data_IF_376862497827
#
_entry.id   IF_376862497827
#
_cell.length_a   1.000
_cell.length_b   1.000
_cell.length_c   1.000
_cell.angle_alpha   90.00
_cell.angle_beta   90.00
_cell.angle_gamma   90.00
#
_symmetry.space_group_name_H-M   'P 1'
#
loop_
_entity.id
_entity.type
_entity.pdbx_description
1 polymer ?
#
# COMPACT_ATOMS: atom_id res chain seq x y z
N UNK A 1 17.62 16.50 20.19
CA UNK A 1 17.36 16.38 21.54
C UNK A 1 17.47 14.92 22.34
N UNK A 2 17.31 14.30 21.26
CA UNK A 2 17.71 12.76 22.03
C UNK A 2 18.41 11.75 20.81
N UNK A 3 19.52 12.59 20.45
CA UNK A 3 20.69 11.93 19.85
C UNK A 3 20.20 11.42 18.59
N UNK A 4 19.19 11.58 17.52
CA UNK A 4 18.74 11.42 16.37
C UNK A 4 19.75 12.37 15.51
N UNK A 5 20.94 11.52 14.45
CA UNK A 5 21.02 12.29 13.58
C UNK A 5 20.68 11.98 12.36
N UNK A 6 19.71 10.94 12.19
CA UNK A 6 19.02 10.84 10.45
C UNK A 6 17.81 10.29 10.92
N UNK A 7 16.88 11.27 10.24
CA UNK A 7 15.08 10.93 10.42
C UNK A 7 14.71 10.26 8.75
N UNK A 8 13.91 9.56 8.95
CA UNK A 8 13.45 8.85 7.62
C UNK A 8 12.11 9.50 7.61
N UNK A 9 11.88 9.72 6.63
CA UNK A 9 10.69 10.78 5.57
C UNK A 9 10.26 10.08 4.91
N UNK A 10 8.65 10.41 4.43
CA UNK A 10 8.34 9.99 2.99
C UNK A 10 8.20 11.02 1.86
N UNK A 11 7.62 11.14 0.57
CA UNK A 11 7.63 11.49 0.01
C UNK A 11 5.78 11.99 -0.78
N UNK A 12 5.22 12.79 -0.82
CA UNK A 12 4.22 12.99 -1.68
C UNK A 12 4.57 12.51 -3.14
N UNK A 13 3.20 11.63 -3.42
CA UNK A 13 1.91 11.47 -2.87
C UNK A 13 1.86 10.14 -1.96
N UNK A 14 3.01 9.32 -1.15
CA UNK A 14 3.33 8.71 -0.76
C UNK A 14 3.28 9.01 0.92
N UNK A 15 3.02 9.93 1.17
CA UNK A 15 3.08 10.77 2.54
C UNK A 15 1.79 10.84 3.60
N UNK A 16 0.93 10.18 3.35
CA UNK A 16 -0.09 10.25 3.47
C UNK A 16 -0.82 9.14 4.70
N UNK A 17 -1.34 9.19 5.40
CA UNK A 17 -2.20 7.89 6.15
C UNK A 17 -1.29 7.60 7.40
N UNK A 18 -0.78 6.11 6.99
CA UNK A 18 -0.21 5.51 8.47
C UNK A 18 1.56 5.08 7.90
N UNK A 19 2.02 6.22 7.14
CA UNK A 19 3.38 6.25 6.70
C UNK A 19 4.38 7.24 7.03
N UNK A 20 5.39 7.62 6.90
CA UNK A 20 6.30 8.30 7.35
C UNK A 20 5.72 9.83 6.81
N UNK A 21 5.80 10.67 7.88
CA UNK A 21 5.66 12.15 7.46
C UNK A 21 6.04 12.37 6.58
N UNK A 22 5.79 13.27 5.45
CA UNK A 22 6.00 14.12 4.41
C UNK A 22 7.54 15.18 4.60
N UNK A 23 8.66 14.82 3.66
CA UNK A 23 10.35 15.85 4.00
C UNK A 23 9.83 17.19 4.17
N UNK A 24 8.81 17.25 3.36
CA UNK A 24 8.70 19.29 3.66
C UNK A 24 8.66 19.53 4.60
N UNK A 25 7.34 18.91 5.27
CA UNK A 25 6.56 18.69 6.69
C UNK A 25 7.90 18.64 7.72
N UNK A 26 8.32 17.49 8.00
CA UNK A 26 9.66 17.37 8.86
C UNK A 26 10.82 18.43 9.16
N UNK A 27 11.09 18.67 7.08
CA UNK A 27 12.44 20.11 7.07
C UNK A 27 11.66 21.38 7.78
N UNK A 28 10.15 21.53 7.81
CA UNK A 28 9.73 23.15 7.84
C UNK A 28 9.57 22.74 9.81
N UNK A 29 9.34 21.99 10.33
CA UNK A 29 9.24 21.60 11.82
C UNK A 29 10.80 21.96 12.35
N UNK A 30 11.90 21.11 12.03
CA UNK A 30 13.05 21.34 12.52
C UNK A 30 13.34 22.83 12.44
N UNK A 31 13.20 22.90 11.43
CA UNK A 31 14.01 25.20 10.90
C UNK A 31 13.28 25.47 11.87
N UNK A 32 11.52 25.00 12.37
CA UNK A 32 10.88 26.37 13.52
C UNK A 32 11.70 25.99 14.66
N UNK A 33 11.80 25.03 14.86
CA UNK A 33 12.46 23.86 15.76
C UNK A 33 14.26 24.95 16.39
N UNK A 34 14.76 25.48 15.37
CA UNK A 34 16.24 25.75 15.45
C UNK A 34 17.44 24.98 15.04
N UNK A 35 16.27 24.17 14.40
CA UNK A 35 17.83 23.18 13.59
C UNK A 35 17.93 23.16 12.18
N UNK A 36 19.43 23.19 11.94
CA UNK A 36 19.94 23.50 10.26
C UNK A 36 19.74 22.52 9.72
N UNK A 37 18.84 22.14 8.86
CA UNK A 37 19.10 20.80 7.64
C UNK A 37 19.08 21.58 6.67
N UNK A 38 19.50 20.64 5.57
CA UNK A 38 19.43 20.26 4.27
C UNK A 38 18.42 21.16 3.61
N UNK A 39 18.56 21.59 2.03
CA UNK A 39 17.75 22.65 1.53
C UNK A 39 16.96 21.54 0.79
N UNK A 40 15.79 21.35 0.31
CA UNK A 40 15.55 20.58 -0.99
C UNK A 40 15.28 21.16 -1.74
N UNK A 41 15.98 20.48 -2.93
CA UNK A 41 15.88 20.70 -4.18
C UNK A 41 14.25 20.91 -4.59
N UNK A 42 13.05 22.01 -4.47
CA UNK A 42 11.87 21.83 -4.59
C UNK A 42 11.56 21.85 -6.31
N UNK A 43 12.14 21.91 -7.19
CA UNK A 43 12.31 21.37 -8.71
C UNK A 43 12.19 19.68 -8.70
N UNK A 44 13.10 18.97 -8.34
CA UNK A 44 13.65 17.81 -8.27
C UNK A 44 12.48 17.35 -7.33
N UNK A 45 11.98 17.58 -5.90
CA UNK A 45 11.07 17.00 -5.48
C UNK A 45 9.54 17.29 -6.52
N UNK A 46 9.10 18.21 -6.98
CA UNK A 46 7.85 18.30 -7.53
C UNK A 46 8.20 17.61 -8.95
N UNK A 47 8.91 17.09 -9.72
CA UNK A 47 9.37 16.45 -10.60
C UNK A 47 8.81 14.91 -10.28
N UNK A 48 9.53 14.55 -9.05
CA UNK A 48 9.59 12.82 -8.51
C UNK A 48 8.35 12.65 -8.13
N UNK A 49 7.49 13.87 -7.31
CA UNK A 49 5.80 13.96 -6.53
C UNK A 49 5.09 13.40 -8.20
N UNK A 50 5.17 14.36 -9.30
CA UNK A 50 4.42 13.93 -10.30
C UNK A 50 4.44 12.53 -11.09
N UNK A 51 5.36 12.23 -11.19
CA UNK A 51 6.13 10.85 -11.79
C UNK A 51 5.59 9.64 -11.00
N UNK A 52 5.58 9.84 -9.79
CA UNK A 52 5.53 8.80 -8.48
C UNK A 52 3.44 8.93 -8.59
N UNK A 53 3.06 10.04 -8.80
CA UNK A 53 1.24 10.05 -8.70
C UNK A 53 1.31 9.50 -9.98
N UNK A 54 1.68 9.93 -11.16
CA UNK A 54 1.53 8.97 -12.25
C UNK A 54 1.56 7.70 -12.16
N UNK A 55 2.58 7.22 -11.67
CA UNK A 55 2.80 5.86 -11.54
C UNK A 55 2.17 4.52 -10.83
N UNK A 56 1.18 5.99 -9.52
CA UNK A 56 0.42 5.20 -8.95
C UNK A 56 -1.33 5.43 -9.53
N UNK A 57 -1.62 6.27 -10.33
CA UNK A 57 -2.91 5.95 -11.33
C UNK A 57 -2.54 5.38 -12.25
N UNK A 58 -1.94 4.81 -13.02
CA UNK A 58 -1.68 3.76 -13.79
C UNK A 58 -1.24 2.38 -13.45
N UNK A 59 -1.16 2.13 -12.59
CA UNK A 59 -0.59 0.86 -11.76
C UNK A 59 -1.21 0.79 -10.60
N UNK A 60 -0.81 1.31 -9.06
CA UNK A 60 -0.84 0.89 -8.18
C UNK A 60 -1.93 1.45 -7.09
N UNK A 61 -2.86 2.80 -8.35
CA UNK A 61 -3.77 2.84 -7.33
C UNK A 61 -5.46 2.16 -7.25
N UNK A 62 -5.41 1.20 -8.32
CA UNK A 62 -6.16 -0.16 -8.05
C UNK A 62 -6.16 -1.01 -6.79
N UNK A 63 -4.92 -1.12 -6.39
CA UNK A 63 -4.65 -2.06 -4.84
C UNK A 63 -4.17 -0.97 -3.47
N UNK A 64 -4.44 0.20 -4.06
CA UNK A 64 -4.20 0.75 -2.53
C UNK A 64 -5.74 1.11 -1.58
N UNK A 65 -6.09 0.72 -1.02
CA UNK A 65 -7.39 1.22 -0.23
C UNK A 65 -7.85 2.44 0.40
N UNK A 66 -8.47 3.17 -0.08
CA UNK A 66 -8.61 4.23 -0.16
C UNK A 66 -9.07 4.75 1.36
N UNK A 67 -8.85 4.03 2.31
CA UNK A 67 -8.92 4.30 3.71
C UNK A 67 -7.30 4.61 4.52
N UNK A 68 -6.76 4.39 3.57
CA UNK A 68 -4.61 4.45 4.07
C UNK A 68 -4.43 5.91 3.98
N UNK A 69 -5.23 6.37 2.71
CA UNK A 69 -5.51 8.01 2.82
C UNK A 69 -5.60 8.71 4.04
N UNK A 70 -5.69 8.57 5.14
CA UNK A 70 -6.80 9.28 5.68
C UNK A 70 -5.48 9.12 7.21
N UNK A 71 -5.73 9.97 7.87
CA UNK A 71 -4.82 9.91 9.42
C UNK A 71 -6.04 9.69 10.29
N UNK A 72 -4.93 8.74 11.01
CA UNK A 72 -6.19 8.84 12.27
C UNK A 72 -5.55 8.99 13.46
N UNK A 73 -6.38 9.31 14.42
CA UNK A 73 -5.70 10.28 15.76
C UNK A 73 -5.21 8.85 16.63
N UNK A 74 -5.95 7.71 16.04
CA UNK A 74 -5.15 6.75 16.91
C UNK A 74 -4.24 6.35 16.34
N UNK A 75 -3.27 6.82 15.58
CA UNK A 75 -2.07 6.39 15.04
C UNK A 75 -1.11 7.29 16.05
N UNK A 76 -1.34 8.69 16.44
CA UNK A 76 -0.88 9.55 17.45
C UNK A 76 -1.01 8.98 18.97
N UNK A 77 -2.51 8.34 19.45
CA UNK A 77 -2.56 8.25 20.30
C UNK A 77 -2.55 6.97 21.41
N UNK A 78 -1.99 5.71 20.07
CA UNK A 78 -1.43 4.37 20.96
C UNK A 78 0.08 4.66 20.95
N UNK A 79 0.86 5.32 19.72
CA UNK A 79 2.24 5.29 20.18
C UNK A 79 2.52 4.19 19.20
N UNK A 80 2.11 3.31 18.43
CA UNK A 80 2.29 2.30 17.79
C UNK A 80 3.14 2.52 16.80
N UNK A 81 3.74 2.20 16.02
CA UNK A 81 4.57 2.20 14.51
C UNK A 81 3.45 1.88 13.36
N UNK A 82 3.10 2.72 12.58
CA UNK A 82 1.94 3.43 10.90
C UNK A 82 2.36 1.85 10.65
N UNK A 83 3.43 1.06 10.43
CA UNK A 83 3.55 0.01 9.66
C UNK A 83 2.54 -1.47 10.35
N UNK A 84 3.11 -1.13 11.95
CA UNK A 84 2.38 -1.91 12.77
C UNK A 84 0.62 -2.22 12.79
N UNK A 85 0.56 -0.42 12.81
CA UNK A 85 -1.17 -0.54 12.41
C UNK A 85 -1.69 -0.78 11.05
N UNK A 86 -1.04 -0.46 10.12
CA UNK A 86 -1.56 -0.88 8.72
C UNK A 86 -1.88 -2.31 8.50
N UNK A 87 -0.94 -3.43 8.97
CA UNK A 87 -0.87 -4.53 9.00
C UNK A 87 -1.86 -5.25 10.66
N UNK A 88 -1.87 -4.56 11.50
CA UNK A 88 -3.53 -4.89 12.45
C UNK A 88 -4.77 -4.66 11.92
N UNK A 89 -4.93 -3.89 10.89
CA UNK A 89 -6.09 -3.30 10.55
C UNK A 89 -6.55 -3.91 9.53
N UNK A 90 -5.57 -4.50 8.32
CA UNK A 90 -5.70 -5.72 7.54
C UNK A 90 -6.03 -6.74 7.83
N UNK A 91 -5.66 -7.28 8.95
CA UNK A 91 -5.45 -8.75 9.52
C UNK A 91 -6.94 -8.45 10.02
N UNK A 92 -7.42 -7.25 11.10
CA UNK A 92 -8.78 -7.40 12.08
C UNK A 92 -10.08 -7.72 11.12
N UNK A 93 -10.03 -7.25 9.49
CA UNK A 93 -11.15 -7.14 8.82
C UNK A 93 -11.25 -8.40 8.41
N UNK A 94 -10.10 -9.73 8.09
CA UNK A 94 -10.69 -11.15 7.83
C UNK A 94 -10.93 -11.54 9.70
N UNK A 95 -10.23 -10.88 10.85
CA UNK A 95 -10.56 -12.07 12.11
C UNK A 95 -11.18 -11.70 12.75
N UNK A 96 -12.49 -10.39 11.93
CA UNK A 96 -13.45 -9.86 12.71
C UNK A 96 -14.44 -10.32 12.52
N UNK A 97 -14.83 -10.93 11.60
CA UNK A 97 -16.31 -11.67 10.70
C UNK A 97 -16.23 -13.26 11.58
N UNK A 98 -15.09 -14.04 11.68
CA UNK A 98 -14.38 -15.37 12.41
C UNK A 98 -14.64 -15.09 13.95
N UNK A 99 -14.65 -14.33 14.76
CA UNK A 99 -14.75 -13.88 15.66
C UNK A 99 -16.51 -13.85 16.28
N UNK A 100 -16.86 -13.22 15.32
CA UNK A 100 -18.40 -12.86 15.20
C UNK A 100 -19.50 -13.54 15.33
N UNK A 101 -18.80 -15.02 14.29
CA UNK A 101 -19.62 -16.20 13.91
C UNK A 101 -19.32 -16.75 15.22
N UNK A 102 -17.98 -16.67 16.19
CA UNK A 102 -17.70 -17.56 17.00
C UNK A 102 -18.76 -17.48 18.78
N UNK A 103 -18.91 -15.91 18.35
CA UNK A 103 -19.66 -14.86 19.77
C UNK A 103 -20.97 -15.37 19.69
N UNK A 104 -21.50 -15.60 18.08
CA UNK A 104 -23.03 -15.67 17.71
C UNK A 104 -23.20 -17.41 17.92
N UNK A 105 -22.15 -18.32 17.87
CA UNK A 105 -22.47 -19.77 17.89
C UNK A 105 -22.55 -19.93 19.72
N UNK A 106 -21.65 -18.87 20.74
CA UNK A 106 -22.13 -18.69 22.05
C UNK A 106 -23.34 -18.44 22.66
N UNK A 107 -23.92 -17.77 21.86
CA UNK A 107 -25.18 -16.84 21.76
C UNK A 107 -24.86 -15.48 22.56
N UNK A 108 -23.76 -15.16 22.42
CA UNK A 108 -23.29 -13.46 22.75
C UNK A 108 -23.55 -12.77 21.39
N UNK A 109 -23.63 -11.20 21.99
CA UNK A 109 -24.11 -10.60 20.79
C UNK A 109 -22.80 -9.92 19.95
N UNK A 110 -22.65 -9.92 18.85
CA UNK A 110 -21.33 -9.55 17.84
C UNK A 110 -20.81 -8.19 18.52
N UNK A 111 -19.19 -8.74 18.74
CA UNK A 111 -18.47 -7.07 18.44
C UNK A 111 -18.06 -6.35 17.48
N UNK A 112 -17.71 -5.20 18.11
CA UNK A 112 -17.83 -3.95 16.78
C UNK A 112 -16.15 -4.35 16.26
N UNK A 113 -15.94 -3.83 14.68
CA UNK A 113 -14.72 -3.44 14.66
C UNK A 113 -13.99 -2.53 15.97
N UNK A 114 -14.41 -1.34 16.40
CA UNK A 114 -14.23 -0.71 17.10
C UNK A 114 -13.22 -1.44 18.76
N UNK A 115 -14.41 -1.89 19.00
CA UNK A 115 -14.71 -3.05 20.48
C UNK A 115 -13.45 -3.80 19.97
N UNK A 116 -13.04 -4.70 19.13
CA UNK A 116 -12.17 -5.21 18.68
C UNK A 116 -10.62 -4.42 18.70
N UNK A 117 -10.80 -3.17 17.66
CA UNK A 117 -9.50 -2.23 17.59
C UNK A 117 -8.97 -2.30 19.31
N UNK A 118 -9.55 -1.36 20.11
CA UNK A 118 -9.41 -1.42 21.38
C UNK A 118 -9.09 -2.81 22.56
N UNK A 119 -9.63 -4.13 22.12
CA UNK A 119 -9.12 -5.28 22.61
C UNK A 119 -7.94 -5.49 22.55
N UNK A 120 -7.65 -5.22 20.74
CA UNK A 120 -6.16 -5.34 20.65
C UNK A 120 -5.14 -4.42 20.77
N UNK A 121 -5.50 -3.27 21.23
CA UNK A 121 -4.39 -2.51 21.70
C UNK A 121 -3.76 -2.17 23.16
N UNK A 122 -4.83 -3.04 24.09
CA UNK A 122 -4.44 -3.46 25.28
C UNK A 122 -4.13 -4.44 25.59
N UNK A 123 -4.44 -5.51 24.49
CA UNK A 123 -3.94 -6.50 24.44
C UNK A 123 -2.22 -6.60 24.26
N UNK A 124 -1.54 -5.43 23.13
CA UNK A 124 -0.29 -5.38 22.67
C UNK A 124 -0.02 -4.32 24.13
N UNK A 125 -0.25 -3.91 24.46
CA UNK A 125 -0.09 -2.97 25.65
C UNK A 125 0.90 -3.93 26.63
N UNK A 126 -0.40 -5.07 27.02
CA UNK A 126 -0.20 -5.89 28.39
C UNK A 126 1.51 -7.20 28.06
N UNK A 127 1.37 -7.46 26.23
CA UNK A 127 1.80 -8.48 25.90
C UNK A 127 3.30 -7.69 25.52
N UNK A 128 3.76 -6.60 25.38
CA UNK A 128 4.81 -6.32 24.85
C UNK A 128 5.94 -6.20 25.97
N UNK A 129 5.41 -5.09 27.04
CA UNK A 129 6.81 -5.61 28.18
C UNK A 129 6.83 -7.28 28.72
N UNK A 130 6.09 -7.86 28.64
CA UNK A 130 6.39 -9.58 29.08
C UNK A 130 6.80 -10.25 28.01
N UNK A 131 7.11 -9.74 26.94
CA UNK A 131 7.80 -10.21 25.91
C UNK A 131 9.40 -9.55 26.19
N UNK A 132 9.89 -8.32 26.81
CA UNK A 132 11.03 -7.95 27.09
C UNK A 132 11.13 -6.99 26.39
N UNK A 133 10.38 -5.99 25.82
CA UNK A 133 10.02 -4.42 24.97
C UNK A 133 10.60 -5.49 23.63
N UNK A 134 10.80 -5.99 23.02
CA UNK A 134 11.15 -6.48 21.87
C UNK A 134 11.18 -4.60 20.59
N UNK A 135 12.34 -4.46 19.91
CA UNK A 135 12.15 -3.62 18.96
C UNK A 135 10.50 -2.97 18.64
N UNK A 136 9.80 -2.69 18.33
CA UNK A 136 8.64 -2.49 17.44
C UNK A 136 9.09 -1.94 16.38
N UNK A 137 9.62 -2.76 15.35
CA UNK A 137 10.46 -2.99 14.02
C UNK A 137 10.12 -4.22 13.25
N UNK A 138 10.13 -4.78 11.94
CA UNK A 138 9.90 -5.89 11.32
C UNK A 138 11.66 -6.48 11.62
N UNK A 139 11.29 -8.05 12.05
CA UNK A 139 9.82 -8.54 11.86
C UNK A 139 9.44 -8.82 13.54
N UNK A 140 10.05 -8.07 14.43
CA UNK A 140 9.46 -8.09 15.92
C UNK A 140 8.51 -7.30 16.22
N UNK A 141 7.67 -6.20 15.54
CA UNK A 141 6.34 -5.62 16.08
C UNK A 141 5.09 -6.98 15.19
N UNK A 142 5.83 -7.76 14.15
CA UNK A 142 4.56 -8.67 13.38
C UNK A 142 4.83 -9.71 15.05
N UNK A 143 5.13 -10.40 15.31
CA UNK A 143 5.46 -11.19 16.42
C UNK A 143 4.94 -10.58 17.85
N UNK A 144 5.07 -9.50 18.05
CA UNK A 144 4.18 -8.42 19.34
C UNK A 144 2.66 -8.62 19.01
N UNK A 145 2.43 -8.17 17.70
CA UNK A 145 0.75 -8.20 17.32
C UNK A 145 0.31 -9.27 16.85
N UNK A 146 1.28 -10.63 16.32
CA UNK A 146 0.45 -11.86 16.17
C UNK A 146 0.34 -12.67 17.78
N UNK A 147 1.21 -12.02 18.66
CA UNK A 147 0.95 -13.16 20.15
C UNK A 147 -0.21 -12.06 20.61
N UNK A 148 -0.63 -10.86 20.84
CA UNK A 148 -1.43 -10.05 21.06
C UNK A 148 -2.98 -10.54 20.37
N UNK A 149 -3.05 -10.76 18.89
CA UNK A 149 -4.28 -11.37 18.20
C UNK A 149 -4.47 -12.31 18.71
N UNK A 150 -3.51 -12.95 18.33
CA UNK A 150 -4.14 -14.61 18.89
C UNK A 150 -4.55 -14.97 20.48
N UNK A 151 -3.69 -14.09 21.62
CA UNK A 151 -4.34 -13.51 23.11
C UNK A 151 -5.82 -13.20 23.07
N UNK A 152 -6.64 -12.21 22.48
CA UNK A 152 -7.56 -11.62 21.91
C UNK A 152 -8.44 -13.45 21.57
N UNK A 153 -7.97 -13.81 20.44
CA UNK A 153 -8.91 -14.90 19.87
C UNK A 153 -9.41 -15.85 21.09
N UNK A 154 -8.28 -16.38 22.03
CA UNK A 154 -8.19 -17.33 23.00
C UNK A 154 -9.52 -16.31 24.04
N UNK A 155 -8.98 -15.30 24.53
CA UNK A 155 -10.09 -14.54 24.99
C UNK A 155 -11.36 -14.81 24.88
N UNK A 156 -12.22 -14.14 23.63
CA UNK A 156 -13.00 -14.26 23.24
C UNK A 156 -13.30 -15.96 23.18
N UNK A 157 -12.96 -16.75 23.03
CA UNK A 157 -13.33 -18.12 23.05
C UNK A 157 -13.68 -18.53 24.74
N UNK A 158 -12.76 -17.82 26.15
CA UNK A 158 -13.10 -18.00 27.01
C UNK A 158 -11.57 -18.78 27.74
N UNK A 159 -10.89 -18.54 26.48
CA UNK A 159 -9.77 -19.38 27.58
C UNK A 159 -8.63 -18.46 27.59
N UNK A 160 -7.17 -19.55 28.03
CA UNK A 160 -6.35 -18.37 28.30
C UNK A 160 -5.23 -17.90 27.47
N UNK A 161 -4.50 -16.48 27.90
CA UNK A 161 -3.84 -16.54 26.77
C UNK A 161 -2.45 -17.26 26.98
N UNK A 162 -1.41 -16.72 26.17
CA UNK A 162 -0.29 -17.63 25.76
C UNK A 162 0.06 -18.90 25.59
N UNK A 163 -1.32 -19.36 24.51
CA UNK A 163 -1.66 -21.07 24.24
C UNK A 163 -1.08 -21.13 22.84
N UNK A 164 -1.71 -20.03 22.33
CA UNK A 164 -1.09 -19.64 20.81
C UNK A 164 0.09 -18.94 20.88
N UNK A 165 1.52 -19.32 20.44
CA UNK A 165 2.83 -18.48 19.95
C UNK A 165 3.60 -19.13 19.00
N UNK A 166 3.82 -18.57 17.66
CA UNK A 166 4.48 -19.22 16.84
C UNK A 166 6.23 -19.98 16.91
N UNK A 167 6.41 -19.92 16.31
CA UNK A 167 7.85 -20.72 16.07
C UNK A 167 8.97 -19.55 16.23
N UNK A 168 8.83 -18.57 15.37
CA UNK A 168 9.38 -17.06 15.25
C UNK A 168 9.53 -16.53 16.45
N UNK A 169 8.14 -16.27 17.04
CA UNK A 169 8.23 -15.73 17.92
C UNK A 169 8.79 -16.56 19.23
N UNK A 170 8.67 -17.76 19.18
CA UNK A 170 9.71 -18.29 20.09
C UNK A 170 11.01 -18.42 19.92
N UNK A 171 11.61 -18.28 18.98
CA UNK A 171 12.82 -18.34 18.78
C UNK A 171 13.14 -16.69 19.25
N UNK A 172 12.81 -15.89 19.21
CA UNK A 172 12.64 -14.28 19.83
C UNK A 172 12.90 -14.54 21.41
N UNK A 173 12.10 -15.28 21.72
CA UNK A 173 11.77 -15.37 23.43
C UNK A 173 12.91 -15.89 23.57
N UNK A 174 13.34 -17.40 23.15
CA UNK A 174 14.50 -17.83 23.44
C UNK A 174 15.77 -17.07 23.18
N UNK A 175 16.36 -16.02 22.95
CA UNK A 175 17.13 -15.74 22.46
C UNK A 175 17.94 -15.53 21.09
N UNK A 176 17.58 -16.74 20.24
CA UNK A 176 18.09 -17.04 19.03
C UNK A 176 18.22 -16.04 18.25
N UNK A 177 17.41 -14.97 18.57
CA UNK A 177 17.40 -13.73 17.57
C UNK A 177 18.05 -12.19 18.27
N UNK A 178 18.79 -12.80 19.53
CA UNK A 178 19.57 -11.91 20.45
C UNK A 178 18.99 -11.70 21.09
N UNK A 179 19.48 -10.74 22.26
CA UNK A 179 19.55 -10.15 23.72
C UNK A 179 18.34 -9.17 23.20
N UNK A 180 16.58 -9.49 24.36
CA UNK A 180 15.87 -8.48 24.17
C UNK A 180 16.36 -7.50 25.07
N UNK A 181 15.83 -6.02 24.92
CA UNK A 181 16.03 -4.82 25.74
C UNK A 181 15.60 -4.89 27.24
N UNK A 182 14.43 -5.55 27.47
CA UNK A 182 13.78 -5.92 28.85
C UNK A 182 14.03 -6.89 29.01
N UNK A 183 13.87 -7.68 30.40
CA UNK A 183 13.55 -8.92 31.05
C UNK A 183 12.29 -9.30 30.28
N UNK A 184 12.20 -10.71 30.15
CA UNK A 184 11.37 -11.20 30.07
C UNK A 184 10.04 -11.68 31.74
N UNK A 185 8.80 -11.72 31.27
CA UNK A 185 8.29 -12.02 32.23
C UNK A 185 8.25 -13.25 32.88
N UNK A 186 7.95 -13.68 33.98
CA UNK A 186 8.21 -14.82 35.05
C UNK A 186 7.59 -15.88 34.56
N UNK A 187 6.02 -15.65 33.77
CA UNK A 187 5.05 -16.39 33.32
C UNK A 187 5.87 -17.09 31.99
N UNK A 188 5.95 -16.42 30.97
CA UNK A 188 6.85 -16.34 29.48
C UNK A 188 8.02 -17.53 30.30
N UNK A 189 8.62 -16.91 31.50
CA UNK A 189 10.02 -18.00 31.49
C UNK A 189 9.66 -19.44 31.89
N UNK A 190 8.66 -19.44 32.25
CA UNK A 190 7.68 -20.55 33.14
C UNK A 190 7.38 -21.51 32.11
N UNK A 191 6.47 -20.60 31.23
CA UNK A 191 5.66 -21.62 30.23
C UNK A 191 6.68 -22.07 28.98
N UNK A 192 8.13 -21.68 29.14
CA UNK A 192 9.22 -21.71 28.17
C UNK A 192 9.57 -23.22 29.13
N UNK A 193 9.88 -23.08 30.00
CA UNK A 193 10.36 -24.47 30.91
C UNK A 193 9.73 -25.08 30.54
N UNK A 194 8.28 -24.91 30.99
CA UNK A 194 6.86 -25.97 30.62
C UNK A 194 6.91 -27.21 29.37
N UNK A 195 7.91 -26.29 28.78
CA UNK A 195 7.57 -26.45 27.25
C UNK A 195 8.94 -27.40 26.67
N UNK A 196 10.06 -27.51 27.26
CA UNK A 196 11.23 -28.02 27.27
C UNK A 196 12.04 -27.11 26.46
N UNK A 197 12.10 -25.70 26.12
CA UNK A 197 12.80 -24.81 25.52
C UNK A 197 13.70 -24.40 26.28
N UNK A 198 14.99 -24.37 25.70
CA UNK A 198 16.22 -23.71 26.36
C UNK A 198 15.65 -22.47 25.53
N UNK A 199 16.85 -21.68 26.53
CA UNK A 199 17.29 -20.01 26.34
C UNK A 199 18.63 -20.08 25.93
N UNK A 200 19.22 -19.07 25.26
CA UNK A 200 20.82 -18.93 24.35
C UNK A 200 20.97 -17.75 24.57
N UNK A 201 22.20 -17.80 25.05
CA UNK A 201 22.97 -15.88 24.76
C UNK A 201 24.43 -16.14 23.30
N UNK A 202 23.68 -17.45 22.58
CA UNK A 202 24.82 -17.06 21.39
C UNK A 202 24.47 -16.07 20.67
N UNK A 203 25.58 -15.55 19.91
CA UNK A 203 25.05 -14.61 18.66
C UNK A 203 24.38 -15.08 17.94
N UNK A 204 23.78 -14.15 17.73
CA UNK A 204 22.18 -15.06 16.39
C UNK A 204 23.14 -14.77 15.17
N UNK A 205 24.24 -14.49 15.14
CA UNK A 205 25.31 -14.41 13.70
C UNK A 205 25.82 -15.71 13.70
N UNK A 206 26.01 -16.82 14.20
CA UNK A 206 27.15 -18.15 14.22
C UNK A 206 26.02 -18.60 13.87
N UNK A 207 24.23 -18.31 13.72
CA UNK A 207 23.38 -19.68 13.37
C UNK A 207 23.69 -19.27 11.54
N UNK A 208 24.05 -18.12 11.28
CA UNK A 208 24.11 -17.58 9.88
C UNK A 208 24.87 -17.12 8.81
N UNK A 209 25.85 -18.77 8.25
CA UNK A 209 26.80 -18.68 7.71
C UNK A 209 26.72 -17.96 6.53
N UNK A 210 27.70 -16.98 6.44
CA UNK A 210 27.62 -16.04 5.44
C UNK A 210 27.46 -17.50 3.66
N UNK A 211 26.26 -16.97 2.76
CA UNK A 211 25.58 -17.78 1.62
C UNK A 211 26.34 -16.87 0.13
N UNK A 212 26.89 -15.39 0.39
CA UNK A 212 27.26 -14.79 -0.92
C UNK A 212 28.12 -15.60 -1.77
N UNK A 213 28.01 -16.50 -1.44
CA UNK A 213 29.23 -17.26 -2.64
C UNK A 213 28.27 -18.33 -3.20
N UNK A 214 27.28 -19.00 -2.57
CA UNK A 214 26.10 -19.61 -2.99
C UNK A 214 24.86 -18.64 -4.16
N UNK A 215 25.18 -17.96 -3.91
CA UNK A 215 23.97 -16.53 -4.72
C UNK A 215 24.91 -15.91 -5.57
N UNK A 216 26.53 -15.48 -6.31
CA UNK A 216 27.29 -15.77 -6.76
C UNK A 216 27.44 -16.33 -8.08
N UNK A 217 27.62 -18.03 -7.27
CA UNK A 217 27.47 -18.93 -8.19
C UNK A 217 26.21 -19.52 -9.21
N UNK A 218 24.99 -19.26 -8.34
CA UNK A 218 23.75 -18.89 -8.96
C UNK A 218 23.42 -17.58 -9.72
N UNK A 219 24.17 -16.74 -9.80
CA UNK A 219 24.41 -15.92 -10.73
C UNK A 219 25.04 -15.75 -11.86
N UNK A 220 26.03 -16.47 -11.97
CA UNK A 220 27.08 -17.06 -12.97
C UNK A 220 26.41 -18.46 -13.72
N UNK A 221 25.89 -18.79 -12.75
CA UNK A 221 25.19 -20.39 -13.53
C UNK A 221 24.08 -19.71 -14.41
N UNK A 222 23.13 -18.82 -14.47
CA UNK A 222 22.07 -18.16 -14.92
C UNK A 222 22.86 -17.35 -15.93
N UNK A 223 24.03 -16.70 -15.82
CA UNK A 223 24.32 -15.32 -16.55
C UNK A 223 23.73 -14.12 -16.27
N UNK A 224 23.39 -13.74 -15.21
CA UNK A 224 22.75 -12.74 -14.42
C UNK A 224 23.73 -11.71 -14.08
N UNK A 225 23.40 -10.63 -14.23
CA UNK A 225 24.69 -9.26 -13.95
C UNK A 225 24.76 -8.92 -12.66
N UNK A 226 25.75 -8.61 -11.94
CA UNK A 226 25.62 -8.21 -10.90
C UNK A 226 24.97 -6.71 -9.83
N UNK A 227 25.08 -6.17 -11.37
CA UNK A 227 24.53 -4.60 -10.64
C UNK A 227 26.12 -3.38 -10.64
N UNK A 228 25.77 -2.30 -10.73
CA UNK A 228 27.25 -1.40 -10.67
C UNK A 228 27.88 -1.73 -9.17
N UNK A 229 27.40 -2.22 -8.00
CA UNK A 229 27.68 -2.00 -6.38
C UNK A 229 27.21 -3.80 -6.26
N UNK A 230 27.01 -4.50 -7.28
CA UNK A 230 26.63 -5.67 -6.76
C UNK A 230 25.23 -5.72 -6.02
N UNK A 231 24.30 -4.57 -6.13
CA UNK A 231 23.06 -4.62 -5.61
C UNK A 231 21.98 -6.05 -6.11
N UNK A 232 22.41 -6.34 -7.30
CA UNK A 232 21.29 -7.53 -7.53
C UNK A 232 21.83 -8.57 -7.25
N UNK A 233 22.73 -8.93 -7.15
CA UNK A 233 23.25 -10.34 -5.58
C UNK A 233 22.94 -10.02 -4.35
N UNK A 234 23.01 -8.62 -3.62
CA UNK A 234 22.15 -8.53 -2.63
C UNK A 234 20.46 -9.14 -2.38
N UNK A 235 19.86 -8.36 -3.91
CA UNK A 235 18.80 -8.59 -3.72
C UNK A 235 18.28 -10.23 -4.10
N UNK A 236 18.94 -10.88 -4.75
CA UNK A 236 19.00 -12.34 -4.82
C UNK A 236 19.06 -13.16 -3.65
N UNK A 237 20.24 -12.47 -2.19
CA UNK A 237 20.52 -13.24 -1.35
C UNK A 237 19.35 -12.67 -0.33
N UNK A 238 18.78 -11.63 -0.56
CA UNK A 238 17.31 -11.07 0.42
C UNK A 238 16.16 -11.45 -0.01
N UNK A 239 16.12 -11.83 -1.14
CA UNK A 239 14.46 -12.06 -1.57
C UNK A 239 14.61 -13.36 -2.73
N UNK A 240 15.34 -13.82 -2.57
CA UNK A 240 16.14 -14.95 -3.29
C UNK A 240 14.51 -15.29 -4.34
N UNK A 241 13.32 -15.81 -3.84
CA UNK A 241 12.55 -16.29 -4.20
C UNK A 241 11.95 -15.23 -5.44
N UNK A 242 11.54 -13.77 -4.85
CA UNK A 242 11.08 -12.39 -5.61
C UNK A 242 12.03 -12.71 -6.89
N UNK A 243 13.16 -12.36 -6.76
CA UNK A 243 14.36 -12.12 -7.45
C UNK A 243 14.13 -12.96 -8.59
N UNK A 244 13.83 -14.50 -7.97
CA UNK A 244 14.28 -15.64 -9.36
C UNK A 244 12.57 -15.22 -10.38
N UNK A 245 11.63 -14.93 -9.51
CA UNK A 245 10.16 -15.10 -10.17
C UNK A 245 10.43 -13.66 -10.88
N UNK A 246 11.09 -12.72 -10.58
CA UNK A 246 11.62 -11.33 -11.65
C UNK A 246 12.15 -11.49 -12.75
N UNK A 247 13.74 -12.22 -12.59
CA UNK A 247 14.21 -12.60 -13.71
C UNK A 247 13.63 -13.38 -14.77
N UNK A 248 12.47 -14.54 -14.03
CA UNK A 248 12.13 -15.12 -15.47
C UNK A 248 10.78 -15.18 -15.85
N UNK A 249 10.52 -13.48 -15.09
CA UNK A 249 9.44 -12.29 -15.97
C UNK A 249 8.17 -13.22 -14.94
N UNK A 250 7.82 -14.33 -14.04
CA UNK A 250 6.75 -15.02 -13.76
C UNK A 250 5.96 -13.53 -13.00
N UNK A 251 6.79 -13.03 -12.48
CA UNK A 251 6.29 -11.49 -11.31
C UNK A 251 5.47 -10.54 -12.12
N UNK A 252 6.40 -10.29 -13.22
CA UNK A 252 6.09 -9.58 -14.19
C UNK A 252 4.36 -9.97 -14.99
N UNK A 253 4.15 -11.04 -15.19
CA UNK A 253 3.60 -11.78 -15.86
C UNK A 253 1.75 -11.95 -15.15
N UNK A 254 2.24 -12.21 -13.80
CA UNK A 254 1.64 -12.37 -12.38
C UNK A 254 0.63 -10.96 -12.31
N UNK A 255 1.83 -9.89 -12.08
CA UNK A 255 1.35 -8.70 -11.77
C UNK A 255 0.38 -7.99 -13.01
N UNK A 256 0.89 -8.30 -14.53
CA UNK A 256 -0.42 -7.59 -15.49
C UNK A 256 -1.52 -8.23 -15.35
N UNK A 257 -1.59 -9.22 -15.00
CA UNK A 257 -3.16 -10.68 -14.88
C UNK A 257 -3.59 -10.22 -13.99
N UNK A 258 -2.82 -9.66 -12.33
CA UNK A 258 -3.75 -8.95 -11.32
C UNK A 258 -3.88 -7.89 -11.71
N UNK A 259 -3.57 -7.00 -12.29
CA UNK A 259 -3.58 -5.68 -12.92
C UNK A 259 -4.55 -5.37 -13.68
N UNK A 260 -4.80 -6.42 -14.81
CA UNK A 260 -6.21 -6.45 -15.78
C UNK A 260 -7.50 -6.99 -14.30
N UNK A 261 -6.95 -7.32 -14.23
CA UNK A 261 -8.02 -8.43 -13.61
C UNK A 261 -9.08 -7.02 -12.36
N UNK A 262 -7.46 -5.96 -11.73
CA UNK A 262 -8.12 -4.73 -10.92
C UNK A 262 -9.09 -3.78 -11.67
N UNK A 263 -8.29 -3.54 -12.76
CA UNK A 263 -9.21 -2.51 -13.79
C UNK A 263 -10.78 -3.24 -14.24
N UNK A 264 -10.31 -4.21 -14.82
CA UNK A 264 -12.18 -4.82 -15.16
C UNK A 264 -12.83 -5.00 -13.99
N UNK A 265 -12.61 -5.09 -12.47
CA UNK A 265 -13.08 -4.98 -11.52
C UNK A 265 -13.72 -3.39 -11.43
N UNK A 266 -12.40 -2.64 -11.51
CA UNK A 266 -13.23 -1.38 -11.39
C UNK A 266 -13.92 -0.38 -12.78
N UNK A 267 -13.92 -1.24 -13.41
CA UNK A 267 -14.94 -0.74 -14.60
C UNK A 267 -16.25 -1.81 -14.61
N UNK A 268 -16.22 -2.40 -13.84
CA UNK A 268 -18.01 -2.88 -13.48
C UNK A 268 -18.51 -2.20 -12.13
N UNK A 269 -17.64 -2.06 -11.17
CA UNK A 269 -17.79 -1.07 -9.90
C UNK A 269 -18.37 0.14 -10.56
N UNK A 270 -18.07 0.79 -11.98
CA UNK A 270 -18.26 2.25 -12.11
C UNK A 270 -19.48 2.27 -12.92
N UNK A 271 -19.82 0.91 -13.20
CA UNK A 271 -21.27 1.02 -14.12
C UNK A 271 -20.70 0.60 -15.25
N UNK A 272 -19.60 0.25 -16.13
CA UNK A 272 -19.70 0.02 -17.25
C UNK A 272 -20.64 -1.40 -17.93
N UNK A 273 -20.69 -1.48 -18.63
CA UNK A 273 -21.60 -2.61 -19.26
C UNK A 273 -20.67 -3.30 -20.07
N UNK A 274 -21.07 -5.01 -20.42
CA UNK A 274 -19.61 -5.78 -20.97
C UNK A 274 -19.68 -5.48 -22.40
N UNK A 275 -19.94 -4.40 -22.88
CA UNK A 275 -19.76 -4.31 -24.14
C UNK A 275 -18.47 -3.20 -24.50
N UNK A 276 -19.06 -2.56 -23.39
CA UNK A 276 -17.78 -1.05 -23.07
C UNK A 276 -16.92 -1.86 -22.62
N UNK A 277 -16.29 -2.91 -21.71
CA UNK A 277 -15.26 -3.34 -21.31
C UNK A 277 -14.75 -4.44 -22.27
N UNK A 278 -15.38 -5.10 -23.24
CA UNK A 278 -14.88 -6.03 -23.99
C UNK A 278 -14.40 -4.93 -25.11
N UNK A 279 -14.83 -3.78 -25.34
CA UNK A 279 -14.05 -2.72 -26.36
C UNK A 279 -13.05 -2.52 -25.69
N UNK A 280 -13.11 -1.89 -24.78
CA UNK A 280 -11.98 -1.06 -24.06
C UNK A 280 -10.58 -2.58 -23.87
N UNK A 281 -11.07 -3.73 -23.87
CA UNK A 281 -9.93 -4.76 -23.76
C UNK A 281 -9.48 -5.37 -25.41
N UNK A 282 -10.23 -5.20 -26.26
CA UNK A 282 -9.90 -5.29 -28.11
C UNK A 282 -8.86 -3.82 -28.20
N UNK A 283 -9.01 -2.89 -28.10
CA UNK A 283 -8.53 -1.54 -28.32
C UNK A 283 -7.07 -0.98 -27.11
N UNK A 284 -7.21 -1.75 -26.28
CA UNK A 284 -6.69 -1.53 -25.04
C UNK A 284 -6.42 0.24 -25.08
N UNK A 285 -7.40 1.07 -24.73
CA UNK A 285 -7.76 2.01 -24.76
C UNK A 285 -9.12 2.34 -23.68
N UNK A 286 -8.62 3.36 -22.56
CA UNK A 286 -9.28 3.50 -21.54
C UNK A 286 -10.87 4.47 -21.96
N UNK A 287 -12.16 4.44 -21.42
CA UNK A 287 -12.99 5.02 -21.41
C UNK A 287 -13.28 6.51 -20.84
N UNK A 288 -13.40 8.05 -21.49
CA UNK A 288 -13.89 8.81 -20.88
C UNK A 288 -15.10 8.56 -20.56
N UNK A 289 -16.02 9.33 -19.06
CA UNK A 289 -16.88 8.86 -19.49
C UNK A 289 -18.07 10.12 -19.25
N UNK A 290 -19.72 10.17 -19.46
CA UNK A 290 -20.06 11.33 -18.93
C UNK A 290 -20.62 10.89 -17.39
N UNK A 291 -19.79 11.99 -16.47
CA UNK A 291 -19.91 12.25 -14.93
C UNK A 291 -21.77 12.68 -14.61
N UNK A 292 -22.48 13.06 -15.46
CA UNK A 292 -23.59 13.33 -15.47
C UNK A 292 -24.27 13.56 -16.51
N UNK A 293 -25.81 13.71 -16.41
CA UNK A 293 -26.32 13.83 -17.75
C UNK A 293 -26.46 15.28 -18.59
N UNK A 294 -26.00 15.42 -20.00
CA UNK A 294 -26.21 16.95 -20.46
C UNK A 294 -25.65 16.84 -21.89
N UNK A 295 -25.32 18.06 -22.12
CA UNK A 295 -24.86 17.99 -23.57
C UNK A 295 -23.34 17.97 -23.49
N UNK A 296 -22.65 17.48 -24.55
CA UNK A 296 -21.00 17.26 -24.82
C UNK A 296 -20.86 18.79 -25.48
N UNK A 297 -19.84 19.44 -24.86
CA UNK A 297 -18.82 20.62 -26.08
C UNK A 297 -17.83 20.13 -25.75
N UNK A 298 -16.94 20.31 -26.92
CA UNK A 298 -15.49 19.34 -27.11
C UNK A 298 -14.47 20.54 -26.69
N UNK A 299 -15.14 21.85 -27.46
CA UNK A 299 -13.71 22.90 -26.83
C UNK A 299 -15.14 23.96 -27.14
N UNK A 300 -14.96 25.30 -26.25
CA UNK A 300 -15.77 26.25 -26.11
C UNK A 300 -14.48 27.30 -26.32
N UNK A 301 -14.35 27.66 -27.34
CA UNK A 301 -13.14 28.96 -28.02
C UNK A 301 -14.48 30.17 -27.67
N UNK A 302 -13.62 31.19 -27.12
CA UNK A 302 -14.01 32.42 -26.56
C UNK A 302 -13.79 33.42 -28.21
N UNK A 303 -12.50 33.11 -28.83
CA UNK A 303 -12.27 33.96 -29.96
C UNK A 303 -11.64 32.79 -31.36
N UNK A 304 -12.55 31.89 -31.49
CA UNK A 304 -11.90 31.08 -32.65
C UNK A 304 -12.81 30.03 -33.32
N UNK A 305 -12.52 29.09 -34.03
CA UNK A 305 -13.92 28.16 -34.41
C UNK A 305 -13.39 26.50 -33.34
N UNK A 306 -14.42 26.67 -32.93
CA UNK A 306 -14.95 25.46 -31.97
C UNK A 306 -14.21 24.31 -32.94
N UNK A 307 -12.64 23.70 -32.28
CA UNK A 307 -12.28 22.34 -33.14
C UNK A 307 -12.89 21.37 -32.67
N UNK A 308 -13.68 20.17 -33.98
CA UNK A 308 -14.40 19.42 -33.66
C UNK A 308 -13.42 17.89 -33.17
N UNK A 309 -13.69 16.70 -31.89
CA UNK A 309 -12.75 15.99 -31.79
C UNK A 309 -12.19 15.31 -33.05
N UNK A 310 -11.28 14.64 -32.94
CA UNK A 310 -10.54 13.51 -34.44
C UNK A 310 -9.70 12.66 -33.24
N UNK A 311 -9.47 11.82 -33.94
CA UNK A 311 -9.23 10.52 -33.69
C UNK A 311 -7.77 11.11 -33.72
N UNK A 312 -6.68 10.56 -32.96
CA UNK A 312 -5.30 11.06 -32.97
C UNK A 312 -5.22 12.48 -32.15
N UNK A 313 -5.99 13.05 -31.80
CA UNK A 313 -5.66 13.89 -31.11
C UNK A 313 -5.27 13.54 -29.68
N UNK A 314 -3.97 13.96 -29.37
CA UNK A 314 -3.39 14.00 -27.88
C UNK A 314 -4.39 14.72 -26.72
N UNK A 315 -4.03 14.70 -25.51
CA UNK A 315 -4.24 14.98 -24.42
C UNK A 315 -3.51 14.46 -23.78
N UNK A 316 -2.86 16.08 -22.39
CA UNK A 316 -1.81 15.50 -21.45
C UNK A 316 -3.07 15.15 -20.17
N UNK A 317 -2.06 15.01 -18.95
CA UNK A 317 -2.37 14.75 -17.67
C UNK A 317 -3.42 16.50 -17.18
N UNK A 318 -4.41 16.07 -16.60
CA UNK A 318 -5.20 17.16 -15.78
C UNK A 318 -5.74 18.17 -17.20
N UNK A 319 -5.24 17.70 -18.45
CA UNK A 319 -6.13 18.59 -20.02
C UNK A 319 -7.41 18.67 -19.83
N UNK A 320 -8.18 19.80 -19.83
CA UNK A 320 -9.32 19.74 -20.40
C UNK A 320 -10.04 19.01 -21.61
N UNK A 321 -10.85 17.94 -21.37
CA UNK A 321 -11.29 17.22 -22.32
C UNK A 321 -11.77 17.81 -22.98
N UNK A 322 -13.00 17.91 -22.47
CA UNK A 322 -14.79 18.22 -22.82
C UNK A 322 -15.60 19.01 -21.70
N UNK A 323 -16.29 19.90 -22.43
CA UNK A 323 -17.19 20.66 -21.36
C UNK A 323 -18.88 19.25 -21.22
N UNK A 324 -19.41 19.27 -20.05
CA UNK A 324 -20.83 19.01 -20.21
C UNK A 324 -21.78 20.02 -19.55
N UNK A 325 -22.65 20.56 -20.74
CA UNK A 325 -23.22 21.59 -20.62
C UNK A 325 -24.64 20.41 -19.63
N UNK A 326 -24.87 20.88 -18.08
CA UNK A 326 -25.99 20.18 -17.70
C UNK A 326 -27.54 21.04 -17.88
N UNK A 327 -28.61 20.08 -17.32
CA UNK A 327 -29.54 20.96 -17.78
C UNK A 327 -30.22 22.03 -17.17
N UNK A 328 -29.22 22.19 -15.96
CA UNK A 328 -29.48 23.09 -15.20
C UNK A 328 -28.47 24.65 -15.97
N UNK A 329 -28.05 24.25 -16.72
CA UNK A 329 -27.07 25.74 -16.91
C UNK A 329 -25.87 25.69 -16.63
N UNK A 330 -25.03 24.23 -15.84
CA UNK A 330 -23.89 24.47 -15.38
C UNK A 330 -23.26 24.09 -16.21
N UNK A 331 -21.65 24.30 -16.63
CA UNK A 331 -20.55 23.37 -17.25
C UNK A 331 -19.56 22.80 -16.11
N UNK A 332 -19.90 21.69 -16.40
CA UNK A 332 -19.03 20.79 -15.80
C UNK A 332 -17.73 20.29 -16.64
N UNK A 333 -16.78 20.42 -16.49
CA UNK A 333 -15.31 20.49 -17.03
C UNK A 333 -15.34 18.72 -16.82
N UNK A 334 -14.62 18.14 -17.72
CA UNK A 334 -14.27 16.82 -18.02
C UNK A 334 -12.56 16.39 -18.19
N UNK A 335 -12.00 16.09 -17.45
CA UNK A 335 -10.45 16.57 -17.22
C UNK A 335 -9.92 14.85 -17.93
N UNK A 336 -8.82 14.99 -18.95
CA UNK A 336 -7.94 13.94 -19.33
C UNK A 336 -7.31 13.39 -18.26
N UNK A 337 -7.62 12.31 -17.56
CA UNK A 337 -7.29 11.38 -16.49
C UNK A 337 -5.62 11.18 -16.75
N UNK A 338 -5.21 10.98 -17.98
CA UNK A 338 -4.38 10.43 -18.04
C UNK A 338 -3.28 11.08 -19.45
N UNK A 339 -2.11 11.29 -19.83
CA UNK A 339 -1.33 11.74 -20.78
C UNK A 339 -1.91 10.15 -21.80
N UNK A 340 -2.97 10.99 -23.05
CA UNK A 340 -2.96 10.09 -24.00
C UNK A 340 -3.12 10.32 -25.00
N UNK A 341 -4.11 9.70 -26.67
CA UNK A 341 -4.61 10.21 -27.94
C UNK A 341 -6.34 9.51 -28.53
N UNK A 342 -6.47 10.21 -28.61
CA UNK A 342 -7.93 9.84 -28.59
C UNK A 342 -8.29 8.77 -30.22
N UNK A 343 -8.61 7.68 -29.62
CA UNK A 343 -8.72 5.93 -30.58
C UNK A 343 -10.06 6.17 -31.20
N UNK A 344 -11.02 6.87 -30.91
CA UNK A 344 -12.58 6.74 -31.05
C UNK A 344 -13.35 7.56 -30.29
N UNK A 345 -14.14 8.52 -30.45
CA UNK A 345 -14.95 9.72 -30.93
C UNK A 345 -16.36 8.85 -30.63
N UNK A 346 -17.14 8.42 -29.45
CA UNK A 346 -18.34 8.25 -29.17
C UNK A 346 -19.48 9.13 -28.93
N UNK A 347 -19.07 10.25 -28.15
CA UNK A 347 -20.30 11.17 -28.72
C UNK A 347 -19.86 12.66 -29.38
N UNK A 348 -20.47 13.48 -30.02
CA UNK A 348 -19.89 14.25 -31.13
C UNK A 348 -20.26 15.30 -30.93
N UNK A 349 -20.08 16.85 -31.03
CA UNK A 349 -20.16 18.17 -30.53
C UNK A 349 -22.04 17.95 -30.49
N UNK A 350 -22.41 18.55 -29.82
CA UNK A 350 -23.70 18.71 -28.78
C UNK A 350 -24.68 17.87 -28.61
N UNK A 351 -23.87 16.18 -28.67
CA UNK A 351 -24.79 15.01 -28.31
C UNK A 351 -25.04 15.32 -27.22
N UNK A 352 -26.53 14.87 -26.90
CA UNK A 352 -26.98 14.78 -25.31
C UNK A 352 -26.66 13.16 -24.78
N UNK A 353 -25.47 12.95 -23.80
CA UNK A 353 -25.32 11.87 -22.97
C UNK A 353 -25.99 11.82 -21.99
N UNK A 354 -26.28 10.68 -21.03
CA UNK A 354 -26.62 10.32 -19.65
C UNK A 354 -25.19 9.91 -18.62
N UNK A 355 -25.67 10.07 -17.57
CA UNK A 355 -24.47 9.53 -16.56
C UNK A 355 -24.00 8.28 -16.79
N UNK A 356 -22.78 7.99 -17.02
CA UNK A 356 -22.37 6.80 -17.66
C UNK A 356 -22.00 6.62 -19.12
N UNK A 357 -22.60 7.50 -19.80
CA UNK A 357 -22.26 6.99 -21.20
C UNK A 357 -20.94 7.12 -21.96
N UNK A 358 -20.13 6.82 -23.00
CA UNK A 358 -18.54 6.59 -23.14
C UNK A 358 -18.81 7.68 -24.15
N UNK A 359 -17.88 9.25 -23.95
CA UNK A 359 -17.72 10.07 -24.97
C UNK A 359 -16.57 10.06 -25.48
N UNK A 360 -15.87 9.00 -25.32
CA UNK A 360 -14.19 8.53 -26.14
C UNK A 360 -13.77 7.59 -25.47
N UNK A 361 -12.77 7.21 -26.17
CA UNK A 361 -11.61 6.10 -26.05
C UNK A 361 -10.17 6.57 -25.91
N UNK A 362 -9.35 6.81 -24.94
CA UNK A 362 -8.17 7.41 -25.08
C UNK A 362 -6.75 6.24 -25.04
N UNK A 363 -6.14 6.24 -25.91
CA UNK A 363 -4.88 5.19 -25.81
C UNK A 363 -3.91 6.10 -25.18
N UNK A 364 -3.21 5.39 -24.04
CA UNK A 364 -2.39 5.68 -23.11
C UNK A 364 -0.86 5.69 -24.16
N UNK A 365 -0.35 7.13 -24.22
CA UNK A 365 0.52 6.95 -25.24
C UNK A 365 1.83 7.02 -24.03
N UNK A 366 2.78 5.86 -24.35
CA UNK A 366 3.96 5.97 -23.96
C UNK A 366 4.93 6.78 -23.83
N UNK A 367 5.31 6.91 -22.37
CA UNK A 367 6.84 7.85 -22.23
C UNK A 367 7.68 7.41 -23.18
N UNK A 368 7.76 8.58 -24.43
CA UNK A 368 8.80 8.77 -24.66
C UNK A 368 9.93 9.72 -23.36
N UNK A 369 10.90 8.96 -22.59
CA UNK A 369 11.82 9.55 -21.70
C UNK A 369 12.39 10.82 -22.01
#
# INVERSE_FOLDING_TARGET
ENGADIIDVAMEPLSWGKVHPDVISVQAMLKNAGFQVPEINMKAYMKARSMTQEFIDDFLGYFIDSTNKHMSSLLLGCGLPGGMMGSMMADLKGVHSGINLLLKGQGKEPMSLDDLVVMLFEEVEYVWPKLGYPPLVTPFSQYVKNVALMNVMQLVKGEERWTMIDNHTWDMILGKSGKLPGALAPEIIELAKSKGYEFTDEDPQMNYPDELDKYRKEMDDNGWEYGEDEEELFELAMHDRQYRDYKSGVAKKRFMDDLQRAQDAAMVKSGFDEETIRKYKRTKADPIIAPDKGQILWEVSVEGPSIAPFVGRKYQHDEVFCYISTPWGEYEKIMANFTGRIVEVCAQQGAVVNKGDVIAYLERTEFTA
#
